data_IF_101269326248
#
_entry.id   IF_101269326248
#
_cell.length_a   1.000
_cell.length_b   1.000
_cell.length_c   1.000
_cell.angle_alpha   90.00
_cell.angle_beta   90.00
_cell.angle_gamma   90.00
#
_symmetry.space_group_name_H-M   'P 1'
#
loop_
_entity.id
_entity.type
_entity.pdbx_description
1 polymer ?
#
# COMPACT_ATOMS: atom_id res chain seq x y z
N UNK A 1 -15.05 8.89 -11.45
CA UNK A 1 -15.55 10.17 -12.12
C UNK A 1 -14.91 9.60 -13.54
N UNK A 2 -15.41 10.23 -14.79
CA UNK A 2 -14.66 9.71 -16.33
C UNK A 2 -13.43 10.24 -16.21
N UNK A 3 -12.34 9.36 -16.94
CA UNK A 3 -11.16 9.79 -17.21
C UNK A 3 -11.12 11.02 -18.07
N UNK A 4 -10.45 12.32 -17.58
CA UNK A 4 -10.85 13.70 -18.65
C UNK A 4 -9.02 13.42 -19.34
N UNK A 5 -9.58 13.80 -20.79
CA UNK A 5 -8.44 13.78 -21.72
C UNK A 5 -7.76 15.54 -21.85
N UNK A 6 -5.92 14.94 -21.30
CA UNK A 6 -5.70 16.13 -20.96
C UNK A 6 -4.87 16.58 -22.15
N UNK A 7 -4.50 15.84 -23.48
CA UNK A 7 -3.55 15.84 -24.37
C UNK A 7 -4.17 14.67 -25.69
N UNK A 8 -4.21 15.41 -26.84
CA UNK A 8 -3.96 14.51 -27.59
C UNK A 8 -3.29 14.36 -28.71
N UNK A 9 -2.31 13.53 -29.63
CA UNK A 9 -1.17 13.16 -30.26
C UNK A 9 -1.95 14.11 -31.64
N UNK A 10 -0.78 14.61 -32.27
CA UNK A 10 -0.80 15.08 -33.84
C UNK A 10 -0.89 13.55 -34.86
N UNK A 11 -2.22 13.92 -35.67
CA UNK A 11 -2.06 12.57 -36.51
C UNK A 11 -2.62 11.27 -35.74
N UNK A 12 -2.76 10.96 -34.37
CA UNK A 12 -3.18 10.05 -33.81
C UNK A 12 -4.69 9.55 -33.78
N UNK A 13 -5.09 8.11 -33.39
CA UNK A 13 -6.49 8.01 -33.98
C UNK A 13 -7.30 8.50 -32.96
N UNK A 14 -7.23 8.97 -31.92
CA UNK A 14 -8.41 9.77 -31.38
C UNK A 14 -8.18 10.66 -32.18
N UNK A 15 -7.30 11.78 -32.68
CA UNK A 15 -7.66 13.05 -33.86
C UNK A 15 -8.59 12.56 -34.80
N UNK A 16 -8.51 11.85 -35.30
CA UNK A 16 -9.15 11.01 -36.59
C UNK A 16 -10.60 10.67 -36.35
N UNK A 17 -11.11 10.55 -35.09
CA UNK A 17 -12.39 9.99 -34.65
C UNK A 17 -12.90 11.35 -34.20
N UNK A 18 -12.16 12.86 -34.12
CA UNK A 18 -12.33 13.21 -34.10
C UNK A 18 -12.05 14.21 -31.87
N UNK A 19 -11.45 13.10 -31.49
CA UNK A 19 -11.23 13.03 -30.27
C UNK A 19 -10.73 14.21 -29.91
N UNK A 20 -10.98 15.07 -28.59
CA UNK A 20 -10.02 16.73 -28.26
C UNK A 20 -10.00 16.44 -26.77
N UNK A 21 -8.93 17.54 -26.57
CA UNK A 21 -8.60 17.59 -25.26
C UNK A 21 -9.65 18.21 -24.03
N UNK A 22 -9.99 18.00 -23.24
CA UNK A 22 -11.61 18.05 -22.45
C UNK A 22 -12.74 17.08 -22.76
N UNK A 23 -12.72 16.58 -23.54
CA UNK A 23 -13.38 15.07 -23.45
C UNK A 23 -12.98 13.77 -22.95
N UNK A 24 -14.15 13.18 -22.14
CA UNK A 24 -13.81 12.31 -21.32
C UNK A 24 -13.87 10.84 -21.73
N UNK A 25 -13.41 9.61 -21.47
CA UNK A 25 -13.28 8.33 -21.72
C UNK A 25 -14.07 7.89 -20.73
N UNK A 26 -15.53 7.31 -20.81
CA UNK A 26 -16.25 6.75 -20.12
C UNK A 26 -16.05 5.53 -19.33
N UNK A 27 -15.72 4.66 -20.78
CA UNK A 27 -15.79 2.96 -20.45
C UNK A 27 -15.16 2.51 -21.41
N UNK A 28 -14.39 1.36 -21.35
CA UNK A 28 -13.76 0.54 -22.42
C UNK A 28 -13.94 -0.87 -22.15
N UNK A 29 -14.18 -1.27 -23.16
CA UNK A 29 -14.52 -2.99 -23.17
C UNK A 29 -16.23 -2.82 -22.33
N UNK A 30 -16.96 -1.91 -22.08
CA UNK A 30 -17.90 -1.97 -20.89
C UNK A 30 -18.02 -1.97 -19.63
N UNK A 31 -16.41 -1.70 -19.59
CA UNK A 31 -16.20 -0.99 -18.03
C UNK A 31 -15.84 0.10 -17.99
N UNK A 32 -16.28 0.78 -16.93
CA UNK A 32 -16.00 2.27 -16.36
C UNK A 32 -14.35 2.38 -15.98
N UNK A 33 -13.68 3.13 -16.19
CA UNK A 33 -12.66 3.56 -16.31
C UNK A 33 -12.36 4.52 -15.74
N UNK A 34 -11.40 4.44 -14.55
CA UNK A 34 -11.61 6.21 -13.33
C UNK A 34 -9.91 6.40 -13.42
N UNK A 35 -9.40 5.58 -13.96
CA UNK A 35 -8.08 6.06 -13.48
C UNK A 35 -7.02 5.26 -14.84
N UNK A 36 -5.64 5.43 -14.37
CA UNK A 36 -4.82 5.20 -15.68
C UNK A 36 -4.30 3.70 -15.50
N UNK A 37 -4.82 2.69 -14.51
CA UNK A 37 -4.57 1.33 -14.23
C UNK A 37 -5.90 0.42 -14.99
N UNK A 38 -7.12 1.31 -14.86
CA UNK A 38 -7.88 0.62 -15.63
C UNK A 38 -7.85 0.79 -16.88
N UNK A 39 -7.12 1.71 -17.46
CA UNK A 39 -6.77 1.78 -18.80
C UNK A 39 -6.23 0.73 -19.26
N UNK A 40 -5.48 0.75 -18.32
CA UNK A 40 -3.83 -0.02 -18.48
C UNK A 40 -4.33 -1.98 -18.46
N UNK A 41 -5.56 -2.34 -17.69
CA UNK A 41 -6.02 -3.42 -17.41
C UNK A 41 -6.28 -4.09 -19.04
N UNK A 42 -7.41 -2.71 -19.42
CA UNK A 42 -7.90 -2.96 -20.97
C UNK A 42 -7.35 -2.95 -22.21
N UNK A 43 -6.05 -2.44 -21.99
CA UNK A 43 -4.57 -2.76 -23.06
C UNK A 43 -4.44 -4.49 -23.17
N UNK A 44 -4.46 -5.00 -22.07
CA UNK A 44 -4.17 -6.45 -22.58
C UNK A 44 -5.20 -7.19 -23.32
N UNK A 45 -6.45 -6.78 -23.88
CA UNK A 45 -7.16 -7.70 -24.49
C UNK A 45 -6.80 -7.49 -26.15
N UNK A 46 -7.28 -7.72 -27.00
CA UNK A 46 -6.86 -7.79 -28.55
C UNK A 46 -7.87 -6.72 -29.11
N UNK A 47 -8.90 -5.73 -28.45
CA UNK A 47 -9.29 -4.57 -29.01
C UNK A 47 -10.21 -4.22 -27.85
N UNK A 48 -10.05 -3.03 -27.66
CA UNK A 48 -10.28 -1.84 -26.79
C UNK A 48 -11.97 -1.03 -27.50
N UNK A 49 -12.95 -1.41 -27.15
CA UNK A 49 -14.27 -0.40 -27.19
C UNK A 49 -14.20 0.17 -26.37
N UNK A 50 -13.88 1.92 -26.97
CA UNK A 50 -14.46 2.73 -25.97
C UNK A 50 -15.38 3.80 -26.50
N UNK A 51 -15.86 4.29 -24.99
CA UNK A 51 -17.18 5.37 -25.16
C UNK A 51 -16.86 6.25 -24.62
N UNK A 52 -16.85 7.23 -25.22
CA UNK A 52 -16.14 8.77 -25.43
C UNK A 52 -17.20 9.66 -25.00
N UNK A 53 -17.41 10.14 -24.36
CA UNK A 53 -18.28 11.43 -23.97
C UNK A 53 -17.27 13.12 -24.33
N UNK A 54 -18.31 13.35 -25.40
CA UNK A 54 -17.36 14.96 -25.70
C UNK A 54 -17.86 15.76 -24.99
N UNK A 55 -17.58 17.03 -25.03
CA UNK A 55 -17.65 18.10 -24.36
C UNK A 55 -19.17 18.51 -24.23
N UNK A 56 -19.55 18.42 -25.32
CA UNK A 56 -21.21 19.07 -25.42
C UNK A 56 -22.22 17.53 -25.28
N UNK A 57 -21.56 16.80 -24.21
CA UNK A 57 -22.22 15.50 -23.68
C UNK A 57 -22.83 14.59 -24.93
N UNK A 58 -22.56 14.43 -26.08
CA UNK A 58 -22.58 13.51 -26.96
C UNK A 58 -21.52 12.52 -26.44
N UNK A 59 -21.95 11.42 -26.59
CA UNK A 59 -21.27 10.14 -27.08
C UNK A 59 -20.72 9.54 -27.82
N UNK A 60 -19.63 9.40 -28.14
CA UNK A 60 -19.02 8.11 -29.52
C UNK A 60 -18.52 6.97 -28.77
N UNK A 61 -18.92 5.96 -29.85
CA UNK A 61 -18.14 4.59 -29.37
C UNK A 61 -16.97 4.03 -30.70
N UNK A 62 -15.75 3.73 -30.23
CA UNK A 62 -14.51 3.54 -30.91
C UNK A 62 -14.34 2.24 -30.58
N UNK A 63 -14.02 1.70 -31.77
CA UNK A 63 -13.02 0.46 -31.57
C UNK A 63 -11.94 0.25 -32.20
N UNK A 64 -10.54 -0.12 -31.62
CA UNK A 64 -9.35 0.12 -31.47
C UNK A 64 -8.92 -1.36 -31.57
N UNK A 65 -8.27 -2.15 -32.77
CA UNK A 65 -7.50 -3.27 -32.35
C UNK A 65 -5.92 -2.85 -31.73
N UNK A 66 -5.97 -4.08 -31.29
CA UNK A 66 -4.47 -4.07 -30.37
C UNK A 66 -3.16 -3.48 -31.28
N UNK A 67 -2.81 -3.84 -32.40
CA UNK A 67 -2.43 -3.34 -33.36
C UNK A 67 -1.96 -1.64 -33.39
N UNK A 68 -2.92 -1.32 -33.40
CA UNK A 68 -3.13 0.25 -33.42
C UNK A 68 -3.11 0.90 -32.05
N UNK A 69 -2.83 0.57 -30.66
CA UNK A 69 -2.73 1.16 -29.71
C UNK A 69 -1.69 2.22 -29.66
N UNK A 70 -0.89 1.77 -30.02
CA UNK A 70 0.36 3.18 -30.14
C UNK A 70 -0.08 4.07 -31.08
N UNK A 71 -0.89 4.34 -31.98
CA UNK A 71 -1.47 5.39 -32.20
C UNK A 71 -2.98 6.08 -31.40
N UNK A 72 -2.79 5.67 -30.20
CA UNK A 72 -3.93 6.71 -29.66
C UNK A 72 -3.15 7.90 -28.91
N UNK A 73 -2.11 7.92 -28.65
CA UNK A 73 -1.38 9.23 -28.25
C UNK A 73 -2.31 9.80 -27.31
N UNK A 74 -2.14 9.75 -26.49
CA UNK A 74 -3.39 10.57 -25.57
C UNK A 74 -2.61 10.58 -23.78
N UNK A 75 -2.91 11.81 -23.29
CA UNK A 75 -2.53 11.88 -21.86
C UNK A 75 -3.95 12.07 -21.29
N UNK A 76 -4.25 11.58 -19.60
CA UNK A 76 -5.67 11.93 -18.70
C UNK A 76 -4.99 13.16 -17.87
N UNK A 77 -5.93 14.04 -17.56
CA UNK A 77 -5.73 15.03 -16.46
C UNK A 77 -5.04 13.90 -15.13
N UNK A 78 -4.25 14.68 -14.25
CA UNK A 78 -4.03 13.78 -12.79
C UNK A 78 -5.29 14.03 -12.25
N UNK A 79 -5.59 12.96 -11.44
CA UNK A 79 -6.62 12.85 -10.72
C UNK A 79 -5.78 12.79 -9.62
N UNK A 80 -6.41 14.60 -8.45
CA UNK A 80 -5.84 14.78 -7.23
C UNK A 80 -5.72 13.69 -6.22
N UNK A 81 -4.84 13.60 -5.36
CA UNK A 81 -4.73 12.51 -4.52
C UNK A 81 -5.72 12.48 -3.39
N UNK A 82 -6.30 11.24 -3.03
CA UNK A 82 -7.52 10.80 -2.04
C UNK A 82 -6.77 10.83 -1.10
N UNK A 83 -7.55 11.51 -0.41
CA UNK A 83 -7.36 11.88 1.04
C UNK A 83 -7.88 11.27 2.10
N UNK A 84 -6.79 10.84 3.51
CA UNK A 84 -7.51 10.14 4.27
C UNK A 84 -7.91 10.77 5.44
N UNK A 85 -9.43 10.34 5.75
CA UNK A 85 -10.13 11.04 6.65
C UNK A 85 -10.73 10.15 7.74
N UNK A 86 -9.41 9.29 7.98
CA UNK A 86 -9.08 8.83 9.83
C UNK A 86 -8.52 9.47 10.56
N UNK A 87 -9.30 9.39 11.94
CA UNK A 87 -8.80 9.75 13.07
C UNK A 87 -7.76 8.91 14.04
N UNK A 88 -6.64 8.04 13.68
CA UNK A 88 -6.48 6.93 14.29
C UNK A 88 -5.48 7.83 15.29
N UNK A 89 -5.68 6.54 16.53
CA UNK A 89 -5.22 6.83 17.60
C UNK A 89 -3.27 6.85 17.64
N UNK A 90 -2.81 6.39 16.38
CA UNK A 90 -1.22 5.96 16.34
C UNK A 90 -1.10 6.83 15.16
N UNK A 91 -1.86 7.98 14.33
CA UNK A 91 -1.37 8.49 12.92
C UNK A 91 -0.22 9.31 13.39
N UNK A 92 0.84 9.00 12.79
CA UNK A 92 2.01 9.15 12.41
C UNK A 92 2.13 11.01 12.35
N UNK A 93 1.19 11.43 11.08
CA UNK A 93 1.17 12.91 10.78
C UNK A 93 0.84 13.66 12.11
N UNK A 94 -0.25 13.05 12.97
CA UNK A 94 -0.34 13.99 13.81
C UNK A 94 0.11 14.33 14.57
N UNK A 95 1.34 13.78 14.89
CA UNK A 95 2.55 13.81 15.88
C UNK A 95 3.60 14.53 14.95
N UNK A 96 3.18 15.15 13.90
CA UNK A 96 4.28 16.27 13.50
C UNK A 96 4.41 17.68 14.46
N UNK A 97 5.29 18.25 14.57
CA UNK A 97 5.53 19.69 14.80
C UNK A 97 4.49 20.22 13.98
N UNK A 98 4.40 21.44 14.87
CA UNK A 98 3.26 22.60 14.53
C UNK A 98 4.38 23.70 13.62
N UNK A 99 3.81 24.11 12.20
CA UNK A 99 4.36 25.26 11.32
C UNK A 99 5.62 24.07 10.30
N UNK A 100 5.11 23.14 10.23
CA UNK A 100 6.00 22.14 9.24
C UNK A 100 5.55 22.43 7.78
N UNK A 101 6.06 22.18 6.78
CA UNK A 101 5.70 22.33 5.57
C UNK A 101 4.25 21.73 5.11
N UNK A 102 3.39 22.12 4.34
CA UNK A 102 2.30 21.83 4.35
C UNK A 102 2.30 20.49 3.96
N UNK A 103 2.88 20.06 3.08
CA UNK A 103 2.96 18.65 2.10
C UNK A 103 3.09 17.67 3.40
N UNK A 104 3.83 17.91 4.35
CA UNK A 104 4.24 16.72 5.72
C UNK A 104 3.30 16.74 6.41
N UNK A 105 1.89 17.73 6.38
CA UNK A 105 0.32 17.49 7.07
C UNK A 105 -0.40 16.26 5.99
N UNK A 106 -0.05 16.58 4.64
CA UNK A 106 -0.70 15.68 4.17
C UNK A 106 -0.90 14.26 4.69
N UNK A 107 -2.63 13.44 4.57
CA UNK A 107 -2.29 12.02 4.99
C UNK A 107 -2.54 11.71 3.75
N UNK A 108 -2.01 10.77 3.34
CA UNK A 108 -2.15 9.90 1.74
C UNK A 108 -3.31 8.33 2.54
N UNK A 109 -4.21 8.33 1.70
CA UNK A 109 -4.81 6.97 1.43
C UNK A 109 -5.14 6.69 0.05
N UNK A 110 -4.74 6.99 -0.67
CA UNK A 110 -4.33 6.48 -2.37
C UNK A 110 -4.17 4.99 -2.81
N UNK A 111 -5.68 4.22 -3.14
CA UNK A 111 -5.16 2.96 -3.44
C UNK A 111 -4.26 3.10 -4.80
N UNK A 112 -3.76 4.16 -5.67
CA UNK A 112 -2.88 4.29 -6.28
C UNK A 112 -1.45 3.74 -6.10
N UNK A 113 -1.31 4.86 -5.04
CA UNK A 113 -0.25 5.04 -4.38
C UNK A 113 0.33 3.29 -3.29
N UNK A 114 -0.32 2.70 -3.24
CA UNK A 114 -0.32 1.49 -2.88
C UNK A 114 -0.24 0.47 -4.05
N UNK A 115 -0.71 0.89 -5.18
CA UNK A 115 0.01 -0.33 -6.44
C UNK A 115 1.36 0.60 -6.96
N UNK A 116 2.18 1.82 -6.70
CA UNK A 116 2.93 2.23 -7.85
C UNK A 116 4.03 2.05 -6.26
N UNK A 117 3.71 2.69 -5.29
CA UNK A 117 5.22 2.97 -4.15
C UNK A 117 4.89 2.07 -2.67
N UNK A 118 3.71 0.76 -3.07
CA UNK A 118 3.18 0.11 -1.65
C UNK A 118 2.77 0.67 -0.49
N UNK A 119 2.59 1.85 -0.27
CA UNK A 119 2.07 2.36 0.57
C UNK A 119 0.46 1.67 1.17
N UNK A 120 0.58 1.84 2.49
CA UNK A 120 -0.16 0.79 3.23
C UNK A 120 -1.85 1.72 3.26
N UNK A 121 -2.90 1.26 2.78
CA UNK A 121 -3.88 2.33 3.01
C UNK A 121 -4.88 1.48 3.96
N UNK A 122 -6.15 2.11 4.36
CA UNK A 122 -7.14 1.95 5.32
C UNK A 122 -8.23 1.12 4.85
N UNK A 123 -8.26 1.71 3.28
CA UNK A 123 -9.85 1.72 2.65
C UNK A 123 -10.94 2.73 3.14
N UNK A 124 -10.47 3.23 3.98
CA UNK A 124 -11.76 4.03 4.52
C UNK A 124 -12.17 5.35 4.08
N UNK A 125 -11.54 6.09 3.13
CA UNK A 125 -11.83 6.67 2.17
C UNK A 125 -12.41 6.37 1.16
N UNK A 126 -12.68 5.00 0.25
CA UNK A 126 -12.70 4.71 -0.84
C UNK A 126 -14.45 3.85 -0.62
N UNK A 127 -15.38 4.61 -1.84
CA UNK A 127 -16.38 4.45 -1.94
C UNK A 127 -16.81 2.92 -2.36
N UNK A 128 -18.16 2.34 -2.37
CA UNK A 128 -18.17 0.72 -3.26
C UNK A 128 -18.03 1.01 -4.77
N UNK A 129 -18.01 1.90 -5.55
CA UNK A 129 -17.55 2.17 -6.85
C UNK A 129 -16.27 2.39 -6.87
N UNK A 130 -15.40 2.58 -6.20
CA UNK A 130 -14.00 2.22 -5.94
C UNK A 130 -13.33 1.16 -5.34
N UNK A 131 -14.36 -0.11 -5.02
CA UNK A 131 -14.15 -0.97 -4.42
C UNK A 131 -14.11 -1.59 -5.66
N UNK A 132 -15.91 -1.40 -6.28
CA UNK A 132 -15.57 -2.15 -7.55
C UNK A 132 -14.79 -1.86 -8.81
N UNK A 133 -14.31 -0.91 -9.12
CA UNK A 133 -13.35 -0.63 -9.89
C UNK A 133 -11.96 -1.35 -9.18
N UNK A 134 -11.75 -1.47 -8.03
CA UNK A 134 -10.14 -1.72 -7.86
C UNK A 134 -10.58 -3.74 -8.18
N UNK A 135 -11.42 -4.31 -7.50
CA UNK A 135 -12.20 -5.48 -8.23
C UNK A 135 -11.96 -5.95 -9.33
N UNK A 136 -12.96 -5.01 -10.16
CA UNK A 136 -12.76 -4.66 -12.06
C UNK A 136 -12.22 -5.37 -12.98
N UNK A 137 -10.40 -4.46 -12.45
CA UNK A 137 -9.49 -4.34 -13.42
C UNK A 137 -9.05 -4.90 -12.35
N UNK A 138 -8.94 -5.93 -11.58
CA UNK A 138 -7.56 -6.79 -10.47
C UNK A 138 -6.62 -6.07 -10.38
N UNK A 139 -6.87 -4.79 -9.50
CA UNK A 139 -5.66 -4.19 -9.02
C UNK A 139 -4.94 -4.63 -7.98
N UNK A 140 -4.12 -5.44 -8.53
CA UNK A 140 -3.50 -6.22 -7.29
C UNK A 140 -1.87 -6.31 -7.31
N UNK A 141 -1.28 -6.40 -6.03
CA UNK A 141 -1.68 -6.98 -4.88
C UNK A 141 -1.64 -5.34 -4.10
N UNK A 142 -2.45 -5.55 -2.91
CA UNK A 142 -2.80 -4.06 -2.45
C UNK A 142 -2.00 -4.15 -1.00
N UNK A 143 -1.35 -3.03 -0.92
CA UNK A 143 -0.92 -3.05 0.58
C UNK A 143 -1.99 -2.50 1.59
N UNK A 144 -2.58 -3.26 2.60
CA UNK A 144 -3.52 -3.00 3.49
C UNK A 144 -3.18 -2.61 4.84
N UNK A 145 -3.57 -1.76 5.37
CA UNK A 145 -3.57 -1.48 7.17
C UNK A 145 -4.53 -1.81 7.34
N UNK A 146 -4.33 -3.68 8.34
CA UNK A 146 -5.36 -3.89 8.77
C UNK A 146 -5.22 -3.80 10.30
N UNK A 147 -4.56 -3.69 11.08
CA UNK A 147 -4.39 -3.39 12.20
C UNK A 147 -5.08 -4.39 13.02
N UNK A 148 -6.33 -5.09 13.01
CA UNK A 148 -6.84 -5.79 13.48
C UNK A 148 -7.80 -6.43 12.65
N UNK A 149 -8.78 -7.71 12.52
CA UNK A 149 -9.93 -8.35 12.34
C UNK A 149 -11.16 -8.05 13.02
N UNK A 150 -11.57 -7.25 14.30
CA UNK A 150 -11.83 -7.17 14.92
C UNK A 150 -13.01 -5.88 14.41
N UNK A 151 -14.49 -5.77 14.10
CA UNK A 151 -14.76 -4.78 13.75
C UNK A 151 -14.69 -3.37 14.83
N UNK A 152 -15.13 -3.88 16.15
CA UNK A 152 -15.06 -2.58 17.20
C UNK A 152 -13.47 -1.95 17.55
N UNK A 153 -12.61 -2.95 17.42
CA UNK A 153 -11.54 -2.36 17.32
C UNK A 153 -10.63 -1.68 16.55
N UNK A 154 -11.16 -1.96 14.82
CA UNK A 154 -10.67 -1.25 14.16
C UNK A 154 -11.37 0.08 14.04
N UNK A 155 -12.42 0.26 14.38
CA UNK A 155 -13.30 1.71 14.55
C UNK A 155 -12.69 2.46 15.73
N UNK A 156 -12.07 1.89 16.74
CA UNK A 156 -11.33 2.44 17.57
C UNK A 156 -9.75 2.83 17.24
N UNK A 157 -9.44 2.11 16.89
CA UNK A 157 -8.09 2.29 16.09
C UNK A 157 -8.29 3.63 15.17
N UNK A 158 -9.01 3.63 13.98
CA UNK A 158 -9.09 4.61 13.19
C UNK A 158 -9.91 5.63 13.20
N UNK A 159 -10.75 5.59 14.44
CA UNK A 159 -11.16 6.97 15.45
C UNK A 159 -12.68 7.09 14.53
N UNK A 160 -13.24 6.02 13.72
CA UNK A 160 -14.34 6.12 12.52
C UNK A 160 -14.62 4.60 12.25
N UNK A 161 -15.88 4.03 11.79
CA UNK A 161 -16.53 3.41 11.18
C UNK A 161 -15.40 2.62 10.18
N UNK A 162 -14.53 1.69 9.75
CA UNK A 162 -13.52 0.99 8.54
C UNK A 162 -13.79 -0.55 8.54
N UNK A 163 -14.88 -1.45 8.91
CA UNK A 163 -15.77 -2.42 8.94
C UNK A 163 -14.63 -3.12 7.86
N UNK A 164 -14.47 -4.97 8.85
CA UNK A 164 -13.28 -5.68 7.83
C UNK A 164 -13.83 -6.13 6.54
N UNK A 165 -15.22 -5.84 5.97
CA UNK A 165 -16.15 -6.14 5.11
C UNK A 165 -15.46 -5.82 3.92
N UNK A 166 -15.05 -4.16 3.57
CA UNK A 166 -14.85 -3.95 2.53
C UNK A 166 -13.12 -4.68 1.92
N UNK A 167 -12.55 -5.42 2.90
CA UNK A 167 -11.22 -6.00 2.90
C UNK A 167 -12.07 -7.42 2.25
N UNK A 168 -12.71 -8.15 2.88
CA UNK A 168 -13.30 -9.53 2.45
C UNK A 168 -14.14 -9.33 1.02
N UNK A 169 -14.41 -8.03 0.63
CA UNK A 169 -15.22 -7.59 -0.22
C UNK A 169 -13.90 -7.94 -1.89
N UNK A 170 -13.18 -7.91 -1.36
CA UNK A 170 -11.89 -7.84 -2.36
C UNK A 170 -11.14 -8.87 -2.50
N UNK A 171 -10.97 -9.58 -1.50
CA UNK A 171 -10.30 -10.95 -1.10
C UNK A 171 -11.06 -11.91 -2.13
N UNK A 172 -12.97 -11.81 -1.82
CA UNK A 172 -13.64 -12.68 -2.61
C UNK A 172 -13.76 -11.73 -4.12
N UNK A 173 -12.93 -10.99 -4.44
CA UNK A 173 -12.62 -10.78 -6.20
C UNK A 173 -11.87 -11.12 -6.47
N UNK A 174 -11.13 -11.66 -5.43
CA UNK A 174 -9.87 -12.03 -6.04
C UNK A 174 -8.48 -11.01 -5.78
N UNK A 175 -8.81 -9.86 -4.76
CA UNK A 175 -7.00 -9.11 -4.88
C UNK A 175 -7.10 -9.50 -3.80
N UNK A 176 -5.50 -9.47 -4.67
CA UNK A 176 -4.06 -9.85 -3.39
C UNK A 176 -3.95 -8.68 -2.58
N UNK A 177 -3.47 -9.22 -1.69
CA UNK A 177 -3.08 -8.25 -0.31
C UNK A 177 -2.20 -8.81 0.41
N UNK A 178 -0.84 -7.21 0.71
CA UNK A 178 -0.02 -7.71 1.82
C UNK A 178 -1.05 -6.70 3.10
N UNK A 179 -0.48 -7.26 4.13
CA UNK A 179 -1.17 -6.35 5.56
C UNK A 179 -0.41 -5.78 6.35
N UNK A 180 -0.20 -5.28 7.09
CA UNK A 180 0.11 -4.37 8.00
C UNK A 180 -0.29 -4.07 9.51
N UNK A 181 -0.23 -4.89 10.73
CA UNK A 181 -0.56 -4.80 11.93
C UNK A 181 0.02 -3.39 12.47
N UNK A 182 0.35 -2.35 13.17
CA UNK A 182 0.42 -1.36 13.88
C UNK A 182 0.61 -2.16 15.15
N UNK A 183 1.33 -2.17 15.61
CA UNK A 183 1.09 -3.41 17.16
C UNK A 183 1.16 -1.55 18.42
N UNK A 184 -0.12 -1.72 18.79
CA UNK A 184 -0.30 -0.82 20.03
C UNK A 184 -0.64 -1.83 21.40
N UNK A 185 0.42 -1.91 22.16
CA UNK A 185 0.38 -2.41 23.47
C UNK A 185 -1.04 -2.34 24.38
N UNK A 186 -1.85 -3.27 24.08
CA UNK A 186 -3.21 -3.39 25.41
C UNK A 186 -4.35 -3.08 24.74
N UNK A 187 -3.80 -3.10 22.95
CA UNK A 187 -5.08 -2.77 22.11
C UNK A 187 -5.21 -3.21 20.94
N UNK A 188 -4.51 -4.05 20.55
CA UNK A 188 -4.50 -4.86 19.72
C UNK A 188 -3.58 -6.35 19.31
N UNK A 189 -3.07 -6.11 20.55
CA UNK A 189 -2.15 -7.23 21.18
C UNK A 189 -2.50 -8.94 21.67
N UNK A 190 -2.08 -9.94 21.52
CA UNK A 190 -2.27 -10.99 22.48
C UNK A 190 -3.21 -11.71 21.54
N UNK A 191 -4.24 -11.81 22.59
CA UNK A 191 -5.85 -12.43 21.66
C UNK A 191 -6.05 -11.65 20.57
N UNK A 192 -6.22 -10.40 20.71
CA UNK A 192 -6.48 -9.72 19.15
C UNK A 192 -5.73 -9.89 17.94
N UNK A 193 -4.61 -10.00 18.27
CA UNK A 193 -2.92 -10.25 17.74
C UNK A 193 -3.54 -11.72 16.95
N UNK A 194 -3.76 -12.65 17.53
CA UNK A 194 -3.73 -14.13 17.06
C UNK A 194 -4.83 -13.82 16.54
N UNK A 195 -6.46 -13.88 16.28
CA UNK A 195 -7.06 -13.46 15.72
C UNK A 195 -7.10 -12.67 14.36
N UNK A 196 -6.29 -12.00 14.49
CA UNK A 196 -5.60 -10.89 13.16
C UNK A 196 -4.68 -11.71 12.12
N UNK A 197 -3.63 -12.56 12.72
CA UNK A 197 -3.24 -13.42 11.76
C UNK A 197 -3.90 -14.69 11.71
N UNK A 198 -4.97 -15.18 11.83
CA UNK A 198 -5.84 -16.49 11.27
C UNK A 198 -6.62 -15.98 10.81
N UNK A 199 -6.87 -14.36 10.78
CA UNK A 199 -7.74 -13.77 9.29
C UNK A 199 -6.53 -13.73 8.12
N UNK A 200 -5.54 -13.22 8.22
CA UNK A 200 -4.84 -13.06 7.36
C UNK A 200 -4.35 -14.43 6.60
N UNK A 201 -4.15 -15.96 7.59
CA UNK A 201 -3.67 -17.09 6.57
C UNK A 201 -5.11 -17.54 6.15
N UNK A 202 -5.91 -17.14 6.96
CA UNK A 202 -7.56 -17.44 6.28
C UNK A 202 -7.58 -17.13 4.70
N UNK A 203 -7.49 -16.08 4.62
CA UNK A 203 -7.43 -15.07 3.48
C UNK A 203 -6.30 -15.14 2.88
N UNK A 204 -5.34 -16.25 3.09
CA UNK A 204 -4.09 -16.35 2.14
C UNK A 204 -3.46 -14.88 1.86
N UNK A 205 -2.90 -14.18 2.79
CA UNK A 205 -2.54 -12.78 2.90
C UNK A 205 -0.81 -13.22 2.04
N UNK A 206 -0.34 -12.62 1.27
CA UNK A 206 0.90 -12.77 0.77
C UNK A 206 2.08 -12.09 1.63
N UNK A 207 1.69 -11.24 2.36
CA UNK A 207 2.52 -10.95 3.79
C UNK A 207 1.94 -10.19 4.80
N UNK A 208 2.47 -10.17 5.81
CA UNK A 208 1.98 -9.72 7.08
C UNK A 208 3.13 -8.81 7.19
N UNK A 209 3.31 -7.75 7.87
CA UNK A 209 4.12 -7.12 8.43
C UNK A 209 3.38 -6.75 9.87
N UNK A 210 4.47 -6.71 11.03
CA UNK A 210 3.80 -6.21 11.87
C UNK A 210 5.17 -5.38 12.73
N UNK A 211 4.73 -3.79 13.02
CA UNK A 211 5.57 -3.07 13.41
C UNK A 211 4.78 -2.45 14.62
N UNK A 212 6.22 -2.23 15.68
CA UNK A 212 5.47 -1.44 16.61
C UNK A 212 5.02 0.08 16.07
N UNK A 213 4.03 0.95 17.55
CA UNK A 213 3.58 2.14 17.24
C UNK A 213 4.68 2.97 16.93
N UNK A 214 4.87 3.86 16.20
CA UNK A 214 6.10 5.00 16.16
C UNK A 214 5.44 6.07 16.87
N UNK A 215 6.51 6.84 17.95
CA UNK A 215 6.42 7.90 18.14
C UNK A 215 7.19 8.62 18.45
N UNK A 216 6.32 10.16 18.29
CA UNK A 216 7.75 11.03 18.29
C UNK A 216 7.25 11.86 19.14
N UNK A 217 8.75 12.84 19.66
CA UNK A 217 8.48 13.83 20.92
C UNK A 217 7.43 14.40 20.96
N UNK A 218 6.94 15.16 19.64
CA UNK A 218 5.63 16.05 19.51
C UNK A 218 5.14 16.21 19.86
N UNK A 219 4.45 15.05 19.86
CA UNK A 219 3.09 14.41 20.12
C UNK A 219 1.72 15.20 21.74
N UNK A 220 1.34 16.24 21.04
CA UNK A 220 1.02 16.87 22.56
C UNK A 220 -0.59 16.58 22.17
N UNK A 221 -1.59 16.36 23.02
CA UNK A 221 -2.61 16.03 23.31
C UNK A 221 -2.98 14.91 22.55
N UNK A 222 -2.19 13.25 22.48
CA UNK A 222 -2.53 12.61 21.55
C UNK A 222 -2.58 11.39 22.94
N UNK A 223 -3.57 9.93 22.04
CA UNK A 223 -3.35 8.97 22.62
C UNK A 223 -1.58 8.62 23.67
N UNK A 224 -2.29 8.06 24.64
CA UNK A 224 -1.24 7.68 25.47
C UNK A 224 -0.41 6.23 25.38
N UNK A 225 0.59 6.15 24.65
CA UNK A 225 1.04 4.14 24.35
C UNK A 225 1.93 3.80 25.56
N UNK A 226 1.45 2.56 25.94
CA UNK A 226 2.62 1.79 26.47
C UNK A 226 3.67 1.20 25.62
N UNK A 227 4.62 1.50 26.27
CA UNK A 227 6.01 1.16 25.22
C UNK A 227 6.40 -0.54 25.44
N UNK A 228 6.79 -0.69 23.93
CA UNK A 228 7.38 -1.80 24.06
C UNK A 228 9.03 -2.22 24.81
N UNK A 229 9.12 -3.22 25.57
CA UNK A 229 10.15 -3.07 26.51
C UNK A 229 10.92 -4.62 26.10
N UNK A 230 12.29 -4.55 26.81
CA UNK A 230 12.86 -6.22 26.02
C UNK A 230 12.22 -7.40 26.33
N UNK A 231 11.74 -7.81 27.82
CA UNK A 231 10.89 -8.96 28.06
C UNK A 231 9.34 -8.97 27.30
N UNK A 232 9.29 -7.76 26.78
CA UNK A 232 7.82 -8.11 25.74
C UNK A 232 7.85 -8.36 24.38
N UNK A 233 8.74 -7.67 23.79
CA UNK A 233 9.83 -8.02 22.58
C UNK A 233 9.87 -9.14 22.26
N UNK A 234 10.54 -9.87 23.28
CA UNK A 234 10.95 -11.19 23.35
C UNK A 234 9.80 -12.33 23.12
N UNK A 235 9.22 -11.85 24.13
CA UNK A 235 7.59 -12.71 23.98
C UNK A 235 6.62 -12.57 22.80
N UNK A 236 6.67 -11.26 22.40
CA UNK A 236 6.09 -11.03 21.23
C UNK A 236 6.80 -12.35 19.79
N UNK A 237 8.23 -11.88 19.74
CA UNK A 237 8.96 -12.95 18.70
C UNK A 237 8.60 -14.12 18.93
N UNK A 238 9.12 -15.23 20.25
CA UNK A 238 8.45 -16.19 20.18
C UNK A 238 7.25 -16.61 20.30
N UNK A 239 5.95 -15.56 20.68
CA UNK A 239 4.61 -16.21 20.25
C UNK A 239 4.46 -16.34 18.71
N UNK A 240 5.17 -15.25 17.90
CA UNK A 240 4.57 -15.18 17.04
C UNK A 240 5.43 -16.47 15.55
N UNK A 241 6.31 -16.42 16.19
CA UNK A 241 7.08 -17.54 15.48
C UNK A 241 6.83 -19.31 15.87
N UNK A 242 6.48 -19.34 17.13
CA UNK A 242 5.68 -20.43 17.45
C UNK A 242 4.02 -20.58 16.98
N UNK A 243 3.32 -19.64 16.53
CA UNK A 243 2.52 -19.60 15.65
C UNK A 243 2.58 -19.52 14.37
N UNK A 244 3.81 -19.65 13.75
CA UNK A 244 4.26 -19.66 11.98
C UNK A 244 4.50 -20.40 11.96
N UNK A 245 4.75 -21.66 13.14
CA UNK A 245 4.86 -22.96 12.91
C UNK A 245 4.11 -23.79 13.34
N UNK A 246 3.17 -23.78 14.25
CA UNK A 246 1.85 -24.55 14.84
C UNK A 246 0.71 -24.17 13.43
N UNK A 247 0.99 -23.49 12.46
CA UNK A 247 -0.05 -22.79 12.20
C UNK A 247 0.25 -23.03 10.12
N UNK A 248 1.66 -23.77 9.98
CA UNK A 248 2.35 -23.44 8.50
C UNK A 248 2.07 -22.51 7.75
N UNK A 249 1.94 -21.03 8.45
CA UNK A 249 1.71 -19.78 7.97
C UNK A 249 3.37 -18.80 8.22
N UNK A 250 4.14 -18.74 7.10
CA UNK A 250 5.38 -18.31 7.35
C UNK A 250 5.51 -17.38 6.68
N UNK A 251 4.61 -16.46 6.37
CA UNK A 251 4.46 -15.56 5.56
C UNK A 251 4.13 -13.72 6.22
N UNK A 252 4.54 -14.38 7.79
CA UNK A 252 4.36 -13.09 8.79
C UNK A 252 5.39 -12.85 9.53
N UNK A 253 6.05 -11.42 9.46
CA UNK A 253 7.35 -10.68 9.61
C UNK A 253 6.88 -10.07 10.44
N UNK A 254 7.95 -9.66 11.72
CA UNK A 254 8.23 -8.68 12.69
C UNK A 254 8.88 -7.39 12.32
N UNK A 255 8.72 -6.48 12.66
CA UNK A 255 10.05 -5.10 12.17
C UNK A 255 11.28 -5.48 13.16
N UNK A 256 12.36 -4.54 12.19
CA UNK A 256 13.67 -5.20 13.07
C UNK A 256 13.52 -4.72 14.67
N UNK A 257 13.07 -3.39 14.66
CA UNK A 257 12.52 -2.99 15.82
C UNK A 257 12.48 -3.93 17.07
N UNK A 258 11.51 -4.65 16.69
CA UNK A 258 11.52 -5.85 18.12
C UNK A 258 12.43 -6.57 18.38
N UNK A 259 13.49 -6.94 17.38
CA UNK A 259 14.66 -7.71 17.33
C UNK A 259 15.81 -7.33 18.42
N UNK A 260 15.50 -5.53 18.09
CA UNK A 260 16.53 -4.87 18.64
C UNK A 260 16.12 -4.46 20.31
N UNK A 261 15.08 -4.05 20.10
CA UNK A 261 14.57 -3.92 21.88
C UNK A 261 14.33 -5.34 22.67
N UNK A 262 14.33 -6.55 21.75
CA UNK A 262 14.32 -7.73 22.51
C UNK A 262 16.16 -8.05 22.90
N UNK A 263 17.30 -7.33 22.36
CA UNK A 263 18.49 -7.22 22.53
C UNK A 263 19.07 -8.94 21.82
N UNK A 264 18.17 -9.44 20.54
CA UNK A 264 18.37 -10.57 20.18
C UNK A 264 18.72 -10.50 18.43
N UNK A 265 19.58 -11.04 17.47
CA UNK A 265 19.96 -10.54 16.50
C UNK A 265 18.45 -10.97 15.39
N UNK A 266 18.52 -9.73 14.76
CA UNK A 266 17.54 -9.87 13.52
C UNK A 266 18.12 -11.17 12.69
N UNK A 267 17.03 -11.40 11.95
CA UNK A 267 16.62 -13.05 11.14
C UNK A 267 17.95 -12.76 10.23
N UNK A 268 18.14 -13.89 9.23
CA UNK A 268 18.77 -13.73 8.30
C UNK A 268 17.84 -13.34 6.64
N UNK A 269 18.83 -12.70 6.24
CA UNK A 269 18.07 -12.52 4.56
C UNK A 269 17.13 -13.56 4.28
N UNK A 270 17.53 -14.54 4.47
CA UNK A 270 16.44 -15.63 3.45
C UNK A 270 15.30 -16.04 4.49
N UNK A 271 15.06 -15.62 5.88
CA UNK A 271 13.98 -15.50 6.33
C UNK A 271 12.85 -14.56 5.73
N UNK A 272 13.24 -13.50 4.97
CA UNK A 272 12.21 -12.45 4.81
C UNK A 272 11.43 -12.64 3.26
N UNK A 273 12.24 -13.87 2.45
CA UNK A 273 11.63 -14.08 1.29
C UNK A 273 11.48 -13.28 0.17
N UNK A 274 12.37 -12.53 -0.42
CA UNK A 274 12.49 -11.52 -1.09
C UNK A 274 11.81 -10.04 -0.64
N UNK A 275 11.72 -10.18 1.22
CA UNK A 275 11.54 -8.97 1.90
C UNK A 275 10.16 -7.73 1.55
N UNK A 276 9.39 -8.59 1.05
CA UNK A 276 7.86 -8.16 0.77
C UNK A 276 6.97 -7.14 1.78
N UNK A 277 7.62 -6.74 2.41
CA UNK A 277 7.23 -5.52 4.05
C UNK A 277 8.68 -4.99 3.85
N UNK A 278 9.99 -4.31 3.40
CA UNK A 278 11.21 -3.74 3.58
C UNK A 278 10.30 -2.23 3.98
N UNK A 279 9.67 -1.80 3.33
CA UNK A 279 9.09 -0.16 3.31
C UNK A 279 8.52 0.20 5.16
N UNK A 280 7.93 -1.42 5.48
CA UNK A 280 7.52 -1.50 7.22
C UNK A 280 8.58 -1.02 7.84
N UNK A 281 10.22 -1.08 7.91
CA UNK A 281 11.11 -1.14 8.35
C UNK A 281 11.03 -2.83 9.13
N UNK A 282 10.94 -4.00 8.23
CA UNK A 282 11.47 -4.76 8.17
C UNK A 282 12.36 -5.67 7.50
N UNK A 283 13.62 -6.27 8.22
CA UNK A 283 14.56 -6.55 7.47
C UNK A 283 15.83 -5.45 6.41
N UNK A 284 15.57 -4.33 7.07
CA UNK A 284 16.83 -3.17 6.70
C UNK A 284 17.80 -3.97 7.39
N UNK A 285 17.76 -3.75 8.38
CA UNK A 285 19.00 -4.45 9.67
C UNK A 285 19.73 -5.29 8.73
N UNK A 286 18.78 -6.48 8.38
CA UNK A 286 19.58 -7.58 7.31
C UNK A 286 20.17 -7.43 6.06
N UNK A 287 19.69 -6.63 5.79
CA UNK A 287 19.92 -5.50 4.05
C UNK A 287 21.02 -5.05 4.33
N UNK A 288 21.11 -4.16 5.11
CA UNK A 288 22.11 -3.49 5.45
C UNK A 288 23.83 -4.63 6.00
N UNK A 289 23.67 -4.95 6.92
CA UNK A 289 24.73 -6.13 7.47
C UNK A 289 24.97 -7.01 6.18
N UNK A 290 24.42 -7.43 5.20
CA UNK A 290 24.64 -8.05 4.12
C UNK A 290 25.74 -7.55 2.86
N UNK A 291 24.85 -5.84 3.16
CA UNK A 291 25.89 -4.54 2.34
C UNK A 291 27.22 -4.47 2.59
N UNK A 292 27.53 -4.59 4.00
CA UNK A 292 28.33 -4.23 4.55
C UNK A 292 29.56 -5.28 4.48
N UNK A 293 29.24 -6.32 4.73
CA UNK A 293 29.67 -7.59 4.47
C UNK A 293 30.65 -7.79 3.08
N UNK A 294 29.65 -7.43 1.93
CA UNK A 294 30.14 -7.95 0.67
C UNK A 294 30.66 -6.20 0.17
N UNK A 295 30.74 -5.26 1.28
CA UNK A 295 31.94 -4.16 0.88
C UNK A 295 33.24 -4.32 1.32
N UNK A 296 33.14 -4.63 2.98
CA UNK A 296 34.37 -5.26 3.45
C UNK A 296 35.01 -6.41 2.72
N UNK A 297 34.71 -7.42 2.09
CA UNK A 297 35.20 -8.33 0.85
C UNK A 297 35.88 -7.75 -0.41
N UNK A 298 35.59 -6.33 -1.03
CA UNK A 298 36.02 -5.81 -1.69
C UNK A 298 37.45 -5.37 -1.41
N UNK A 299 38.57 -5.84 -2.56
CA UNK A 299 40.13 -4.81 -2.27
C UNK A 299 39.49 -3.95 -2.96
N UNK A 300 39.98 -2.94 -2.52
CA UNK A 300 39.81 -1.47 -3.03
C UNK A 300 40.99 -1.22 -4.07
N UNK A 301 40.64 -0.81 -4.61
CA UNK A 301 41.73 -0.26 -6.31
C UNK A 301 42.45 0.88 -5.71
N UNK A 302 44.03 0.22 -5.82
CA UNK A 302 45.25 1.52 -5.49
C UNK A 302 44.49 2.88 -5.85
N UNK A 303 44.62 3.61 -5.06
CA UNK A 303 44.33 5.15 -4.84
C UNK A 303 42.70 5.64 -4.61
N UNK A 304 42.03 4.43 -3.84
CA UNK A 304 40.50 4.51 -3.64
C UNK A 304 40.90 5.04 -1.75
N UNK A 305 40.04 5.90 -1.59
CA UNK A 305 39.69 6.33 -0.11
C UNK A 305 38.14 6.11 0.38
N UNK A 306 37.91 5.59 1.68
CA UNK A 306 36.36 5.56 2.01
C UNK A 306 36.41 6.23 3.16
N UNK A 307 35.44 7.56 2.80
CA UNK A 307 35.15 8.76 3.67
C UNK A 307 33.92 8.03 3.97
N UNK A 308 34.34 7.90 5.36
CA UNK A 308 32.99 7.58 6.81
C UNK A 308 32.69 8.91 7.20
N UNK A 309 31.54 8.98 7.80
CA UNK A 309 31.51 10.62 8.53
C UNK A 309 31.77 9.65 10.06
N UNK A 310 32.35 10.94 10.73
CA UNK A 310 32.73 10.43 12.46
C UNK A 310 31.68 9.52 13.05
N UNK A 311 32.12 8.57 13.59
CA UNK A 311 30.89 8.03 14.56
C UNK A 311 31.17 8.38 16.44
#
# INVERSE_FOLDING_TARGET
MPLLISSVGKRSIFQKYGISKGDSIVSINGREVHDFFGVMHEMEFDSMLFVIEKKNSEQIRIKIARKNYKSIETEFEEHGMLHCHNKCIFCFIDQNPENMRKELYFKDDDYRESLTCGNFITLSNLSEKMLDNIAEHNLSPLYISLHSSEDYLREKIFGRPNPVDKIRYLIKKGVRMHFQIVLMRGINDKKHLLKTLEFAKKNKAISLGIVPVGLTKHRKNLYQFKMFGRIYSKNLIESVEKWKEDNSFKKIFLADEFYMTAGISVPAKTYYKGFPQLENGIGMVSLFEDSVKRIRNRKLKEGSAILCGRS
#
